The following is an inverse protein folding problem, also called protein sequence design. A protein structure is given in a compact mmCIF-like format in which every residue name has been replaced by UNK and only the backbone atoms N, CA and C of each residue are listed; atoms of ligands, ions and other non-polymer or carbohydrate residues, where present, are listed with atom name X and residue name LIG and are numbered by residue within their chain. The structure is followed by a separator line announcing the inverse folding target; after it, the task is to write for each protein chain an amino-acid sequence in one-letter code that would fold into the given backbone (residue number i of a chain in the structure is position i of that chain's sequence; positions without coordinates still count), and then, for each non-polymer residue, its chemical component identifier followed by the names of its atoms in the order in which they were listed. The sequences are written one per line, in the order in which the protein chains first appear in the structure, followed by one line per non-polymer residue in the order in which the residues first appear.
data_IF_940816504204
#
_entry.id   IF_940816504204
#
_cell.length_a   1.000
_cell.length_b   1.000
_cell.length_c   1.000
_cell.angle_alpha   90.00
_cell.angle_beta   90.00
_cell.angle_gamma   90.00
#
_symmetry.space_group_name_H-M   'P 1'
#
loop_
_entity.id
_entity.type
_entity.pdbx_description
1 polymer ?
#
# COMPACT_ATOMS: atom_id res chain seq x y z
N UNK A 1 -25.85 -4.41 -20.76
CA UNK A 1 -24.29 -3.08 -20.52
C UNK A 1 -23.04 -3.93 -20.21
N UNK A 2 -22.36 -4.15 -21.13
CA UNK A 2 -20.80 -4.59 -20.26
C UNK A 2 -20.20 -3.22 -19.95
N UNK A 3 -20.25 -3.58 -18.58
CA UNK A 3 -19.32 -2.00 -18.31
C UNK A 3 -17.71 -2.74 -18.21
N UNK A 4 -16.95 -1.40 -18.91
CA UNK A 4 -15.85 -1.31 -19.64
C UNK A 4 -14.80 -1.44 -18.04
N UNK A 5 -14.24 -2.20 -17.71
CA UNK A 5 -13.05 -2.65 -17.02
C UNK A 5 -11.75 -1.87 -17.04
N UNK A 6 -11.38 -0.63 -16.57
CA UNK A 6 -10.06 0.03 -16.29
C UNK A 6 -8.88 -0.67 -15.80
N UNK A 7 -8.33 -2.09 -16.81
CA UNK A 7 -7.17 -2.53 -16.25
C UNK A 7 -6.14 -1.45 -16.58
N UNK A 8 -5.49 -0.73 -15.64
CA UNK A 8 -4.29 -0.55 -15.52
C UNK A 8 -2.84 -1.25 -15.71
N UNK A 9 -2.03 -1.85 -16.04
CA UNK A 9 -1.02 -2.47 -15.80
C UNK A 9 0.13 -1.85 -14.77
N UNK A 10 0.04 -2.73 -13.69
CA UNK A 10 1.31 -2.25 -13.02
C UNK A 10 2.80 -2.61 -13.27
N UNK A 11 3.39 -2.00 -13.63
CA UNK A 11 5.02 -2.01 -14.08
C UNK A 11 5.80 -2.56 -12.41
N UNK A 12 5.23 -1.55 -11.48
CA UNK A 12 6.04 -2.06 -9.93
C UNK A 12 5.26 -2.95 -8.99
N UNK A 13 6.23 -3.45 -8.33
CA UNK A 13 5.21 -4.42 -7.24
C UNK A 13 4.68 -3.51 -6.51
N UNK A 14 3.28 -4.34 -6.01
CA UNK A 14 2.81 -3.99 -5.36
C UNK A 14 2.98 -3.20 -3.85
N UNK A 15 4.44 -4.03 -3.23
CA UNK A 15 5.07 -3.37 -1.88
C UNK A 15 5.60 -2.26 -2.58
N UNK A 16 6.31 -2.12 -3.51
CA UNK A 16 7.16 -0.60 -3.82
C UNK A 16 6.30 0.55 -4.11
N UNK A 17 4.57 0.29 -4.59
CA UNK A 17 3.40 1.08 -4.62
C UNK A 17 2.98 1.12 -3.46
N UNK A 18 2.58 0.42 -1.73
CA UNK A 18 2.10 0.88 -0.50
C UNK A 18 3.61 1.35 -0.13
N UNK A 19 4.98 1.32 -0.36
CA UNK A 19 5.73 1.98 0.07
C UNK A 19 5.83 3.57 -0.26
N UNK A 20 5.72 3.66 -1.49
CA UNK A 20 5.57 4.66 -1.74
C UNK A 20 4.26 5.69 -1.93
N UNK A 21 3.40 4.95 -1.09
CA UNK A 21 2.12 5.81 -1.27
C UNK A 21 2.25 6.02 0.22
N UNK A 22 3.04 5.30 1.20
CA UNK A 22 2.84 5.48 2.87
C UNK A 22 4.12 7.07 2.48
N UNK A 23 4.91 7.23 2.33
CA UNK A 23 6.14 8.30 1.95
C UNK A 23 5.04 9.40 1.40
N UNK A 24 4.74 9.71 0.30
CA UNK A 24 3.30 10.62 -0.13
C UNK A 24 2.66 11.00 0.75
N UNK A 25 2.09 9.93 1.94
CA UNK A 25 1.03 10.30 3.23
C UNK A 25 2.04 11.22 4.47
N UNK A 26 2.78 10.67 4.29
CA UNK A 26 3.88 11.53 5.20
C UNK A 26 4.38 12.47 4.84
N UNK A 27 4.61 13.09 3.80
CA UNK A 27 5.22 14.11 3.03
C UNK A 27 3.93 15.21 3.23
N UNK A 28 2.62 14.47 2.79
CA UNK A 28 1.43 15.53 2.66
C UNK A 28 1.44 15.68 4.31
N UNK A 29 1.15 14.77 5.07
CA UNK A 29 1.53 15.16 6.65
C UNK A 29 2.48 16.23 7.06
N UNK A 30 3.55 16.12 7.09
CA UNK A 30 4.32 17.32 7.24
C UNK A 30 4.27 18.73 6.73
N UNK A 31 3.31 18.67 5.49
CA UNK A 31 2.86 20.14 4.62
C UNK A 31 1.76 20.79 5.60
N UNK A 32 0.91 19.32 6.32
CA UNK A 32 -0.53 20.12 7.04
C UNK A 32 -0.29 20.75 8.50
N UNK A 33 -0.93 21.27 8.91
CA UNK A 33 -1.50 22.00 10.54
C UNK A 33 -1.26 21.05 10.97
N UNK A 34 -0.91 20.91 12.51
CA UNK A 34 -1.17 19.78 13.34
C UNK A 34 -2.92 19.83 13.67
N UNK A 35 -3.41 18.35 13.56
CA UNK A 35 -4.82 18.42 12.85
C UNK A 35 -5.14 16.92 12.82
N UNK A 36 -6.68 16.30 12.85
CA UNK A 36 -7.09 15.20 12.36
C UNK A 36 -6.76 15.14 11.16
N UNK A 37 -6.88 15.99 10.07
CA UNK A 37 -6.18 15.31 8.75
C UNK A 37 -4.64 15.24 8.63
N UNK A 38 -4.21 15.58 9.29
CA UNK A 38 -2.61 15.68 9.12
C UNK A 38 -2.78 13.81 10.25
N UNK A 39 -3.21 13.63 11.52
CA UNK A 39 -3.53 12.22 12.50
C UNK A 39 -3.68 10.88 10.70
N UNK A 40 -4.49 11.73 10.12
CA UNK A 40 -5.22 10.70 8.98
C UNK A 40 -4.36 10.52 8.05
N UNK A 41 -3.74 10.92 7.57
CA UNK A 41 -2.74 11.01 6.46
C UNK A 41 -1.66 10.26 7.00
N UNK A 42 -1.40 10.16 8.67
CA UNK A 42 -0.28 9.02 8.65
C UNK A 42 -0.62 8.03 9.56
N UNK A 43 -2.20 8.05 9.90
CA UNK A 43 -2.79 6.63 9.73
C UNK A 43 -2.45 6.26 8.37
N UNK A 44 -2.84 6.50 7.45
CA UNK A 44 -2.57 5.77 6.23
C UNK A 44 -1.54 5.37 5.90
N UNK A 45 -0.42 6.38 6.10
CA UNK A 45 1.17 6.30 5.82
C UNK A 45 1.82 5.15 6.54
N UNK A 46 1.35 4.73 7.76
CA UNK A 46 1.19 3.61 8.70
C UNK A 46 0.28 2.23 8.44
N UNK A 47 -0.74 2.72 7.73
CA UNK A 47 -1.47 1.23 7.15
C UNK A 47 -0.87 0.80 6.05
N UNK A 48 -0.27 1.64 5.25
CA UNK A 48 0.45 1.37 3.82
C UNK A 48 2.21 0.70 4.04
N UNK A 49 2.03 1.05 5.01
CA UNK A 49 3.69 0.30 5.91
C UNK A 49 3.37 -1.02 6.15
N UNK A 50 2.50 -1.42 7.29
CA UNK A 50 1.95 -2.53 7.75
C UNK A 50 1.86 -3.46 6.58
N UNK A 51 1.05 -2.93 5.42
CA UNK A 51 0.37 -3.83 4.55
C UNK A 51 1.52 -4.05 3.66
N UNK A 52 2.98 -3.16 3.23
CA UNK A 52 3.51 -3.73 2.44
C UNK A 52 4.49 -4.85 3.02
N UNK A 53 4.60 -4.67 4.82
CA UNK A 53 5.52 -5.84 5.37
C UNK A 53 4.54 -7.39 5.10
N UNK A 54 3.32 -7.27 5.36
CA UNK A 54 2.34 -8.29 4.72
C UNK A 54 2.74 -8.59 3.87
N UNK A 55 2.45 -7.94 2.77
CA UNK A 55 2.91 -8.34 1.25
C UNK A 55 4.16 -9.26 1.27
N UNK A 56 4.97 -8.77 1.99
CA UNK A 56 6.53 -9.20 1.79
C UNK A 56 6.34 -10.55 2.71
N UNK A 57 5.53 -10.97 3.54
CA UNK A 57 5.36 -11.99 4.42
C UNK A 57 4.66 -12.83 3.53
N UNK A 58 3.84 -12.62 2.63
CA UNK A 58 2.70 -13.48 1.70
C UNK A 58 3.31 -14.00 0.57
N UNK A 59 4.78 -13.44 -0.01
CA UNK A 59 5.36 -12.99 -1.46
C UNK A 59 6.43 -14.49 -1.01
N UNK A 60 7.28 -14.13 0.35
CA UNK A 60 7.71 -15.24 0.89
C UNK A 60 7.77 -16.56 0.46
N UNK A 61 8.37 -17.43 -0.36
CA UNK A 61 8.54 -18.79 -0.67
C UNK A 61 8.28 -19.59 0.61
N UNK A 62 7.47 -19.55 1.55
CA UNK A 62 7.08 -20.34 2.48
C UNK A 62 5.52 -20.46 2.59
N UNK A 63 4.70 -21.17 1.93
CA UNK A 63 3.45 -21.76 1.93
C UNK A 63 3.78 -22.49 0.38
N UNK A 64 4.76 -23.74 0.34
CA UNK A 64 4.35 -24.50 -1.12
C UNK A 64 2.70 -25.20 -0.21
N UNK A 65 1.44 -24.71 -0.59
CA UNK A 65 0.92 -25.80 -0.69
C UNK A 65 1.25 -27.18 -1.10
N UNK A 66 1.68 -28.44 -0.85
CA UNK A 66 1.57 -29.78 -0.85
C UNK A 66 0.43 -30.14 -1.06
N UNK A 67 -0.21 -30.81 -2.10
CA UNK A 67 -1.01 -30.92 -2.99
C UNK A 67 -2.48 -30.45 -3.34
N UNK A 68 -2.55 -30.65 -4.36
CA UNK A 68 -2.49 -31.47 -5.48
C UNK A 68 -3.40 -31.51 -6.74
#
# INVERSE_FOLDING_TARGET
MTAKRNRTKQTQSLQERLLSSAEKARELARRMPAGKDRELLLRRAKQNEVTSNLTEWLSAPGFRRRGG
#
